data_IF_641568059555
#
_entry.id   IF_641568059555
#
_cell.length_a   1.000
_cell.length_b   1.000
_cell.length_c   1.000
_cell.angle_alpha   90.00
_cell.angle_beta   90.00
_cell.angle_gamma   90.00
#
_symmetry.space_group_name_H-M   'P 1'
#
loop_
_entity.id
_entity.type
_entity.pdbx_description
1 polymer ?
#
# COMPACT_ATOMS: atom_id res chain seq x y z
N UNK A 1 11.81 -14.13 -9.30
CA UNK A 1 12.00 -13.33 -7.70
C UNK A 1 10.99 -13.88 -6.88
N UNK A 2 11.87 -14.26 -5.45
CA UNK A 2 11.40 -14.97 -4.65
C UNK A 2 9.61 -14.88 -4.35
N UNK A 3 9.28 -13.35 -4.10
CA UNK A 3 7.77 -12.86 -3.83
C UNK A 3 6.97 -13.63 -4.56
N UNK A 4 7.05 -13.65 -6.10
CA UNK A 4 6.35 -13.74 -7.39
C UNK A 4 6.41 -15.56 -7.13
N UNK A 5 6.92 -16.17 -6.81
CA UNK A 5 7.04 -17.56 -6.73
C UNK A 5 6.32 -17.72 -5.26
N UNK A 6 6.34 -17.35 -4.44
CA UNK A 6 5.97 -17.27 -3.19
C UNK A 6 3.87 -17.26 -3.25
N UNK A 7 3.75 -16.04 -3.83
CA UNK A 7 2.49 -16.11 -4.85
C UNK A 7 1.93 -17.34 -5.29
N UNK A 8 2.84 -17.60 -6.29
CA UNK A 8 2.47 -19.07 -7.33
C UNK A 8 1.86 -20.16 -6.29
N UNK A 9 2.95 -20.08 -5.33
CA UNK A 9 2.72 -21.11 -4.21
C UNK A 9 1.24 -21.12 -3.58
N UNK A 10 1.33 -19.37 -2.73
CA UNK A 10 -0.28 -19.32 -2.59
C UNK A 10 -1.49 -19.46 -3.07
N UNK A 11 -1.30 -19.18 -4.51
CA UNK A 11 -2.44 -19.58 -4.80
C UNK A 11 -2.95 -20.95 -5.22
N UNK A 12 -2.04 -22.42 -5.24
CA UNK A 12 -1.91 -23.50 -5.31
C UNK A 12 -2.69 -24.00 -3.70
N UNK A 13 -2.13 -23.20 -2.75
CA UNK A 13 -2.38 -23.55 -1.32
C UNK A 13 -4.01 -23.67 -1.26
N UNK A 14 -4.48 -21.93 -1.79
CA UNK A 14 -5.31 -21.14 -1.50
C UNK A 14 -6.74 -22.31 -1.89
N UNK A 15 -6.32 -22.65 -3.34
CA UNK A 15 -7.26 -23.64 -4.09
C UNK A 15 -7.32 -24.71 -3.50
N UNK A 16 -6.22 -25.85 -3.30
CA UNK A 16 -6.59 -26.65 -2.28
C UNK A 16 -7.52 -26.57 -1.09
N UNK A 17 -7.21 -25.53 -0.47
CA UNK A 17 -8.03 -25.12 0.84
C UNK A 17 -9.37 -24.54 0.66
N UNK A 18 -9.74 -24.68 -0.59
CA UNK A 18 -11.06 -24.24 -1.14
C UNK A 18 -11.42 -22.78 -0.59
N UNK A 19 -10.32 -21.82 -0.18
CA UNK A 19 -10.57 -20.34 0.08
C UNK A 19 -10.70 -19.66 -0.85
N UNK A 20 -11.90 -19.40 -1.20
CA UNK A 20 -12.49 -18.89 -2.64
C UNK A 20 -11.52 -17.18 -2.68
N UNK A 21 -12.01 -16.38 -1.13
CA UNK A 21 -11.48 -14.95 -0.99
C UNK A 21 -9.90 -14.97 -1.27
N UNK A 22 -9.00 -15.83 -0.17
CA UNK A 22 -7.84 -15.76 -0.34
C UNK A 22 -7.25 -16.03 -1.94
N UNK A 23 -7.88 -17.14 -3.04
CA UNK A 23 -7.91 -17.73 -3.83
C UNK A 23 -7.61 -16.30 -5.23
N UNK A 24 -8.83 -15.52 -5.00
CA UNK A 24 -9.11 -14.72 -5.81
C UNK A 24 -8.23 -13.64 -5.46
N UNK A 25 -8.03 -12.81 -4.39
CA UNK A 25 -6.78 -12.36 -3.95
C UNK A 25 -5.74 -12.55 -4.54
N UNK A 26 -4.93 -13.33 -4.37
CA UNK A 26 -3.52 -13.74 -4.56
C UNK A 26 -4.19 -13.84 -6.15
N UNK A 27 -4.55 -14.31 -7.25
CA UNK A 27 -4.65 -14.39 -8.30
C UNK A 27 -4.96 -12.80 -8.97
N UNK A 28 -5.32 -11.72 -8.39
CA UNK A 28 -5.19 -10.63 -8.50
C UNK A 28 -3.62 -10.39 -8.98
N UNK A 29 -3.09 -10.96 -7.49
CA UNK A 29 -1.72 -10.23 -7.89
C UNK A 29 -1.04 -10.41 -8.89
N UNK A 30 -1.13 -12.31 -9.48
CA UNK A 30 -0.71 -12.27 -10.33
C UNK A 30 -0.87 -12.08 -11.70
N UNK A 31 -2.12 -11.80 -12.07
CA UNK A 31 -2.50 -10.63 -12.81
C UNK A 31 -1.86 -9.64 -13.01
N UNK A 32 -1.65 -8.81 -12.09
CA UNK A 32 -1.19 -7.51 -11.85
C UNK A 32 0.04 -7.59 -12.25
N UNK A 33 0.55 -8.39 -11.94
CA UNK A 33 2.18 -9.12 -12.58
C UNK A 33 2.05 -9.16 -13.84
N UNK A 34 1.52 -10.05 -14.58
CA UNK A 34 1.54 -9.95 -16.05
C UNK A 34 1.21 -8.66 -16.88
N UNK A 35 0.28 -7.92 -16.20
CA UNK A 35 0.26 -6.88 -16.70
C UNK A 35 1.15 -6.03 -16.93
N UNK A 36 1.64 -5.50 -15.57
CA UNK A 36 2.86 -4.96 -15.48
C UNK A 36 4.35 -5.41 -16.70
N UNK A 37 4.50 -6.59 -16.71
CA UNK A 37 5.46 -7.31 -17.59
C UNK A 37 5.26 -7.43 -19.31
N UNK A 38 4.10 -7.07 -19.48
CA UNK A 38 3.43 -6.82 -20.68
C UNK A 38 3.04 -5.72 -21.45
N UNK A 39 2.81 -5.03 -20.53
CA UNK A 39 2.61 -3.29 -20.82
C UNK A 39 4.34 -2.34 -21.57
N UNK A 40 3.53 -1.88 -22.79
CA UNK A 40 4.90 -1.44 -23.49
C UNK A 40 5.29 -0.66 -22.04
N UNK A 41 6.51 -0.20 -22.40
CA UNK A 41 7.99 0.13 -21.49
C UNK A 41 7.54 -0.52 -20.22
N UNK A 42 7.37 -1.52 -20.14
CA UNK A 42 6.97 -2.49 -18.63
C UNK A 42 8.85 -3.18 -18.69
N UNK A 43 8.79 -3.69 -17.10
CA UNK A 43 9.95 -4.50 -16.93
C UNK A 43 9.73 -5.92 -17.24
N UNK A 44 10.02 -6.55 -18.00
CA UNK A 44 10.44 -8.25 -17.85
C UNK A 44 10.46 -9.05 -16.80
N UNK A 45 11.52 -8.63 -16.26
CA UNK A 45 11.10 -9.12 -14.76
C UNK A 45 11.00 -7.88 -13.49
N UNK A 46 10.30 -8.55 -12.82
CA UNK A 46 9.55 -7.52 -11.57
C UNK A 46 10.55 -7.83 -10.43
N UNK A 47 11.42 -6.73 -9.70
CA UNK A 47 11.92 -7.12 -7.80
C UNK A 47 10.80 -7.41 -7.34
N UNK A 48 11.13 -7.63 -6.22
CA UNK A 48 10.03 -7.79 -5.09
C UNK A 48 9.42 -6.74 -4.56
N UNK A 49 10.14 -5.46 -4.44
CA UNK A 49 9.63 -4.49 -4.26
C UNK A 49 8.79 -3.40 -4.89
N UNK A 50 8.73 -3.76 -6.33
CA UNK A 50 7.60 -3.87 -7.28
C UNK A 50 6.70 -3.97 -7.66
N UNK A 51 6.73 -5.47 -6.79
CA UNK A 51 5.32 -6.28 -6.54
C UNK A 51 4.75 -5.68 -5.57
N UNK A 52 5.61 -5.53 -4.11
CA UNK A 52 5.10 -4.94 -3.58
C UNK A 52 4.25 -3.93 -3.56
N UNK A 53 4.64 -2.88 -4.61
CA UNK A 53 3.96 -1.71 -4.62
C UNK A 53 2.26 -1.75 -5.72
N UNK A 54 2.86 -2.95 -6.55
CA UNK A 54 1.33 -3.48 -7.23
C UNK A 54 0.74 -3.85 -6.11
N UNK A 55 1.09 -4.94 -5.35
CA UNK A 55 -0.23 -4.85 -4.17
C UNK A 55 -0.63 -4.02 -3.05
N UNK A 56 0.49 -3.21 -3.24
CA UNK A 56 -0.41 -1.50 -2.06
C UNK A 56 -1.19 -0.98 -3.02
N UNK A 57 -0.99 -0.83 -4.32
CA UNK A 57 -2.33 -0.22 -5.38
C UNK A 57 -3.51 -1.47 -5.09
N UNK A 58 -3.42 -2.59 -5.28
CA UNK A 58 -4.92 -3.53 -5.38
C UNK A 58 -5.50 -3.51 -3.91
N UNK A 59 -4.50 -3.11 -3.10
CA UNK A 59 -5.18 -2.74 -1.32
C UNK A 59 -5.66 -1.99 -1.59
N UNK A 60 -5.62 -0.54 -2.29
CA UNK A 60 -6.00 0.69 -1.97
C UNK A 60 -7.44 0.60 -2.80
N UNK A 61 -7.27 0.17 -4.52
CA UNK A 61 -8.41 0.06 -5.11
C UNK A 61 -9.66 -0.84 -4.37
N UNK A 62 -9.24 -1.87 -3.43
CA UNK A 62 -10.30 -2.70 -2.80
C UNK A 62 -10.92 -1.75 -1.39
N UNK A 63 -9.93 -1.20 -0.91
CA UNK A 63 -10.65 -0.45 0.28
C UNK A 63 -11.26 0.44 -0.55
N UNK A 64 -11.36 1.30 -1.50
CA UNK A 64 -12.05 2.43 -1.97
C UNK A 64 -13.16 1.87 -2.91
N UNK A 65 -13.23 0.75 -3.33
CA UNK A 65 -14.30 -0.11 -3.81
C UNK A 65 -15.43 -0.53 -2.81
N UNK A 66 -15.21 -0.85 -1.32
CA UNK A 66 -15.67 -1.03 -0.43
C UNK A 66 -16.22 0.29 -0.11
N UNK A 67 -15.81 1.39 0.23
CA UNK A 67 -16.10 2.40 0.70
C UNK A 67 -17.29 2.70 -0.29
N UNK A 68 -17.41 3.05 -1.40
CA UNK A 68 -18.01 2.66 -2.41
C UNK A 68 -19.41 1.61 -2.36
N UNK A 69 -19.20 0.40 -2.49
CA UNK A 69 -20.21 -0.19 -2.13
C UNK A 69 -21.10 -0.06 -0.22
N UNK A 70 -20.46 0.19 0.47
CA UNK A 70 -21.37 0.78 1.46
C UNK A 70 -22.08 2.07 1.35
N UNK A 71 -21.40 3.03 0.52
CA UNK A 71 -22.33 3.78 0.17
C UNK A 71 -23.71 3.69 -0.44
N UNK A 72 -23.36 2.94 -1.56
CA UNK A 72 -24.52 1.95 -2.12
C UNK A 72 -25.73 1.11 -1.28
N UNK A 73 -25.19 1.11 -0.33
CA UNK A 73 -25.94 -0.22 0.68
C UNK A 73 -25.73 -1.13 0.47
N UNK A 74 -24.63 -1.96 -0.09
CA UNK A 74 -23.87 -3.12 -0.91
C UNK A 74 -23.53 -3.58 0.17
N UNK A 75 -23.28 -3.70 1.69
CA UNK A 75 -22.47 -4.16 2.85
C UNK A 75 -21.51 -5.51 2.70
N UNK A 76 -22.73 -6.25 1.89
CA UNK A 76 -21.86 -7.42 1.70
C UNK A 76 -20.52 -7.83 0.60
N UNK A 77 -20.90 -6.78 -0.48
CA UNK A 77 -19.82 -6.47 -1.14
C UNK A 77 -18.69 -6.03 -1.01
N UNK A 78 -18.88 -4.91 0.12
CA UNK A 78 -17.88 -4.00 0.57
C UNK A 78 -17.51 -5.30 1.41
N UNK A 79 -17.69 -6.27 2.47
CA UNK A 79 -16.93 -6.61 3.28
C UNK A 79 -16.16 -7.90 2.56
N UNK A 80 -16.62 -8.03 1.27
CA UNK A 80 -15.83 -9.05 0.45
C UNK A 80 -14.55 -8.41 -0.08
N UNK A 81 -14.76 -7.39 -0.57
CA UNK A 81 -13.56 -6.60 -1.12
C UNK A 81 -12.67 -6.50 0.43
N UNK A 82 -13.16 -5.83 1.47
CA UNK A 82 -12.37 -5.66 2.78
C UNK A 82 -11.45 -7.39 3.12
N UNK A 83 -12.14 -7.90 2.60
CA UNK A 83 -11.85 -9.40 3.12
C UNK A 83 -10.15 -9.52 2.05
N UNK A 84 -10.32 -9.56 0.61
CA UNK A 84 -9.64 -9.43 -0.16
C UNK A 84 -8.62 -8.66 0.06
N UNK A 85 -8.90 -7.18 0.42
CA UNK A 85 -7.58 -6.86 0.86
C UNK A 85 -7.14 -7.10 2.12
N UNK A 86 -7.06 -7.73 2.84
CA UNK A 86 -6.71 -8.24 4.36
C UNK A 86 -5.64 -9.47 3.68
N UNK A 87 -6.20 -9.80 2.69
CA UNK A 87 -5.31 -10.85 2.80
C UNK A 87 -4.07 -10.49 1.57
N UNK A 88 -4.24 -9.43 1.02
CA UNK A 88 -3.14 -9.09 0.44
C UNK A 88 -1.93 -8.12 1.25
N UNK A 89 -2.98 -7.57 2.39
CA UNK A 89 -2.01 -6.68 3.35
C UNK A 89 -1.01 -7.88 3.71
N UNK A 90 -1.09 -9.00 4.00
CA UNK A 90 -0.09 -9.97 4.45
C UNK A 90 1.28 -9.91 3.54
N UNK A 91 1.56 -9.54 2.30
CA UNK A 91 2.24 -9.39 1.66
C UNK A 91 3.44 -7.98 1.54
N UNK A 92 2.90 -6.60 2.66
CA UNK A 92 2.88 -6.49 2.67
C UNK A 92 3.82 -5.29 4.02
N UNK A 93 4.62 -4.29 3.81
CA UNK A 93 4.84 -4.24 5.18
C UNK A 93 3.44 -3.11 6.20
N UNK A 94 3.64 -3.80 7.48
CA UNK A 94 2.39 -2.82 8.14
C UNK A 94 2.54 -1.60 7.97
N UNK A 95 1.02 -1.15 7.94
CA UNK A 95 1.07 0.69 7.47
C UNK A 95 1.05 1.40 8.61
N UNK A 96 1.49 2.63 8.99
CA UNK A 96 1.66 3.00 10.21
C UNK A 96 0.02 3.77 10.64
N UNK A 97 -0.18 3.84 11.37
CA UNK A 97 -1.62 4.42 11.95
C UNK A 97 -1.36 6.25 11.42
N UNK A 98 -2.40 6.96 11.47
CA UNK A 98 -2.15 8.28 11.52
C UNK A 98 -1.48 8.70 12.85
N UNK A 99 -1.54 8.46 13.66
CA UNK A 99 -1.06 8.41 15.30
C UNK A 99 0.40 8.25 15.18
N UNK A 100 0.73 7.11 14.66
CA UNK A 100 2.23 6.66 14.17
C UNK A 100 2.89 7.61 13.53
N UNK A 101 2.44 7.89 12.71
CA UNK A 101 2.94 8.36 11.31
C UNK A 101 3.10 10.18 11.99
N UNK A 102 2.20 10.19 12.67
CA UNK A 102 2.89 11.50 13.21
C UNK A 102 3.84 11.63 13.75
N UNK A 103 3.87 10.91 14.97
CA UNK A 103 5.17 10.60 15.85
C UNK A 103 6.13 10.39 14.74
N UNK A 104 6.48 9.44 13.72
CA UNK A 104 7.84 9.71 12.95
C UNK A 104 7.82 10.61 12.01
N UNK A 105 6.79 11.70 11.88
CA UNK A 105 7.24 13.03 11.17
C UNK A 105 7.53 14.04 12.20
N UNK A 106 7.20 14.02 13.37
CA UNK A 106 7.60 15.04 14.54
C UNK A 106 9.31 14.81 14.71
N UNK A 107 9.38 13.85 14.78
CA UNK A 107 11.09 12.89 14.69
C UNK A 107 11.68 13.41 13.39
N UNK A 108 11.51 13.70 12.35
CA UNK A 108 11.73 13.50 11.31
C UNK A 108 11.90 15.56 10.97
N UNK A 109 11.32 16.05 11.23
CA UNK A 109 11.01 16.95 11.39
C UNK A 109 12.03 18.02 12.11
N UNK A 110 12.24 17.48 13.57
CA UNK A 110 13.36 17.61 14.65
C UNK A 110 14.53 17.23 14.17
N UNK A 111 14.90 16.63 13.73
CA UNK A 111 15.81 16.00 12.87
C UNK A 111 16.58 16.69 12.19
N UNK A 112 15.63 17.13 11.06
CA UNK A 112 15.86 17.83 10.03
C UNK A 112 16.29 19.44 10.35
N UNK A 113 15.50 19.92 11.48
CA UNK A 113 15.22 21.57 12.09
C UNK A 113 14.67 22.23 11.25
N UNK A 114 13.80 21.53 10.36
CA UNK A 114 12.66 22.19 9.96
C UNK A 114 11.84 23.28 10.89
N UNK A 115 11.33 24.39 10.92
CA UNK A 115 10.18 25.30 11.39
C UNK A 115 9.67 25.93 10.83
N UNK A 116 9.73 25.98 9.51
CA UNK A 116 8.51 26.44 8.55
C UNK A 116 7.75 26.05 7.18
N UNK A 117 7.14 26.32 7.23
CA UNK A 117 6.38 25.57 5.72
C UNK A 117 7.04 25.70 4.73
N UNK A 118 8.65 26.42 4.36
CA UNK A 118 9.33 26.64 3.53
C UNK A 118 10.17 25.89 3.73
N UNK A 119 9.93 24.68 4.72
CA UNK A 119 11.35 23.54 5.26
C UNK A 119 10.57 22.36 4.64
N UNK A 120 9.20 21.97 4.01
CA UNK A 120 8.71 21.34 3.89
C UNK A 120 9.49 19.98 2.27
N UNK A 121 10.35 21.03 1.43
CA UNK A 121 10.96 19.86 0.88
C UNK A 121 12.31 19.03 1.84
N UNK A 122 12.67 19.48 2.69
CA UNK A 122 13.82 19.42 3.45
C UNK A 122 13.43 17.83 4.24
N UNK A 123 12.01 18.04 4.94
CA UNK A 123 11.44 16.97 5.62
C UNK A 123 10.80 16.08 5.03
N UNK A 124 10.09 16.25 3.37
CA UNK A 124 9.54 15.30 2.26
C UNK A 124 11.10 14.52 1.74
N UNK A 125 12.13 14.98 1.64
CA UNK A 125 13.48 14.07 1.12
C UNK A 125 13.82 13.16 1.93
N UNK A 126 13.49 13.38 3.68
CA UNK A 126 13.94 12.42 4.45
C UNK A 126 12.36 11.51 4.32
N UNK A 127 11.63 12.35 4.72
CA UNK A 127 10.31 11.42 4.68
C UNK A 127 9.76 10.29 4.13
N UNK A 128 9.90 11.14 2.68
CA UNK A 128 9.73 9.83 1.45
C UNK A 128 10.93 8.47 1.62
N UNK A 129 11.77 8.48 2.03
CA UNK A 129 12.44 7.45 2.10
C UNK A 129 12.64 6.17 3.52
N UNK A 130 12.42 7.25 4.52
CA UNK A 130 12.14 6.45 5.94
C UNK A 130 10.71 5.86 5.34
N UNK A 131 9.65 6.28 5.18
CA UNK A 131 8.31 6.19 5.30
C UNK A 131 7.94 4.97 4.07
N UNK A 132 8.49 5.19 3.25
CA UNK A 132 8.72 3.80 1.77
C UNK A 132 7.64 2.89 1.77
N UNK A 133 7.10 2.51 1.94
CA UNK A 133 6.29 1.42 1.83
C UNK A 133 5.17 1.42 3.20
N UNK A 134 5.01 1.97 4.36
CA UNK A 134 4.52 2.12 5.39
C UNK A 134 3.49 3.33 5.28
N UNK A 135 3.78 4.11 4.51
CA UNK A 135 2.57 5.25 4.91
C UNK A 135 2.63 6.09 3.17
N UNK A 136 1.18 6.26 2.91
CA UNK A 136 1.02 6.87 1.24
C UNK A 136 1.64 8.42 1.58
N UNK A 137 2.36 8.34 0.20
CA UNK A 137 3.12 9.74 -0.07
C UNK A 137 2.05 11.03 0.02
N UNK A 138 0.91 10.89 0.02
CA UNK A 138 -0.24 11.69 -0.05
C UNK A 138 -0.38 12.05 1.31
N UNK A 139 -0.53 10.76 2.15
CA UNK A 139 -0.64 11.13 3.82
C UNK A 139 0.51 11.94 4.45
N UNK A 140 1.49 11.61 3.84
CA UNK A 140 3.19 11.72 4.56
C UNK A 140 3.35 13.40 4.47
N UNK A 141 2.63 13.84 3.23
CA UNK A 141 2.63 15.40 2.39
C UNK A 141 1.63 16.09 3.35
N UNK A 142 0.51 15.82 3.73
CA UNK A 142 -0.43 16.33 4.44
C UNK A 142 -0.46 16.52 5.30
N UNK A 143 0.15 16.06 6.33
CA UNK A 143 0.41 15.86 7.39
C UNK A 143 1.78 16.67 7.83
N UNK A 144 3.05 16.75 7.18
CA UNK A 144 3.90 17.73 6.93
C UNK A 144 3.27 19.09 7.17
N UNK A 145 2.64 19.25 6.26
CA UNK A 145 2.18 20.65 5.55
C UNK A 145 1.67 21.00 7.23
N UNK A 146 0.62 20.31 7.43
CA UNK A 146 -0.42 20.61 8.80
C UNK A 146 1.25 20.57 10.17
N UNK A 147 1.50 19.86 10.27
CA UNK A 147 2.92 20.37 11.55
C UNK A 147 3.95 21.61 11.58
N UNK A 148 4.36 21.38 9.78
CA UNK A 148 5.13 22.90 9.96
C UNK A 148 4.19 24.42 10.07
N UNK A 149 2.66 24.01 9.88
CA UNK A 149 1.93 24.94 9.72
C UNK A 149 1.34 25.91 11.28
N UNK A 150 1.66 24.71 12.14
CA UNK A 150 1.37 24.91 13.61
C UNK A 150 2.84 25.18 14.44
N UNK A 151 3.52 24.76 13.76
CA UNK A 151 4.89 25.49 14.48
C UNK A 151 5.47 26.93 14.09
#
# INVERSE_FOLDING_TARGET
MALEQQIQKDIMAAMKAHDSVRTNAVRSVKSAILLAKTAEGGKKELEDADIVKLIQKLVKQRKEAAEQYVAAGRKELADNELAEAAVLEEYVPRQLSPEELEVRLRDIIARTGASAPSDMGKVMGVATKELAGVADGRAISTLVRQLLSQG
#
